data_IF_564790653666
#
_entry.id   IF_564790653666
#
_cell.length_a   1.000
_cell.length_b   1.000
_cell.length_c   1.000
_cell.angle_alpha   90.00
_cell.angle_beta   90.00
_cell.angle_gamma   90.00
#
_symmetry.space_group_name_H-M   'P 1'
#
loop_
_entity.id
_entity.type
_entity.pdbx_description
1 polymer ?
#
# COMPACT_ATOMS: atom_id res chain seq x y z
N UNK A 1 -7.20 -13.35 12.13
CA UNK A 1 -7.25 -11.76 11.15
C UNK A 1 -8.72 -11.60 10.41
N UNK A 2 -9.24 -10.63 11.00
CA UNK A 2 -10.88 -10.25 10.61
C UNK A 2 -10.97 -10.16 8.80
N UNK A 3 -11.69 -10.94 8.50
CA UNK A 3 -12.04 -10.18 6.79
C UNK A 3 -12.66 -9.61 6.76
N UNK A 4 -13.51 -8.97 7.56
CA UNK A 4 -13.90 -7.69 7.67
C UNK A 4 -12.91 -6.40 7.53
N UNK A 5 -12.14 -6.00 8.33
CA UNK A 5 -10.74 -5.51 8.34
C UNK A 5 -10.27 -5.22 7.28
N UNK A 6 -9.66 -6.14 6.72
CA UNK A 6 -8.99 -6.54 5.27
C UNK A 6 -9.93 -6.01 4.50
N UNK A 7 -11.15 -6.11 3.68
CA UNK A 7 -11.98 -5.60 2.63
C UNK A 7 -11.85 -3.92 3.03
N UNK A 8 -12.18 -3.58 4.73
CA UNK A 8 -12.39 -2.31 4.59
C UNK A 8 -10.87 -1.47 4.61
N UNK A 9 -9.55 -2.31 4.84
CA UNK A 9 -8.92 -1.61 3.76
C UNK A 9 -8.34 -1.50 2.57
N UNK A 10 -8.52 -2.60 1.93
CA UNK A 10 -8.86 -2.61 0.51
C UNK A 10 -9.55 -1.26 0.21
N UNK A 11 -10.35 -0.90 -0.09
CA UNK A 11 -12.08 -0.43 0.31
C UNK A 11 -11.13 0.86 0.27
N UNK A 12 -9.98 1.61 1.22
CA UNK A 12 -9.31 2.66 1.91
C UNK A 12 -8.29 2.64 0.72
N UNK A 13 -7.88 1.85 0.13
CA UNK A 13 -6.69 2.27 -0.76
C UNK A 13 -7.25 2.46 -2.21
N UNK A 14 -8.37 1.78 -2.81
CA UNK A 14 -9.21 1.47 -3.89
C UNK A 14 -10.05 3.13 -4.36
N UNK A 15 -10.07 3.64 -3.06
CA UNK A 15 -11.41 4.85 -3.20
C UNK A 15 -12.65 4.47 -3.67
N UNK A 16 -12.98 2.99 -3.58
CA UNK A 16 -14.54 2.71 -3.66
C UNK A 16 -15.37 2.94 -2.69
N UNK A 17 -15.86 4.35 -2.86
CA UNK A 17 -16.85 4.43 -2.54
C UNK A 17 -18.55 4.11 -2.49
N UNK A 18 -18.68 3.59 -1.16
CA UNK A 18 -19.88 3.00 -1.34
C UNK A 18 -20.94 4.20 -1.73
N UNK A 19 -21.59 3.48 -2.55
CA UNK A 19 -22.57 4.65 -3.28
C UNK A 19 -22.55 5.54 -4.49
N UNK A 20 -22.33 5.01 -5.72
CA UNK A 20 -23.26 5.55 -6.77
C UNK A 20 -24.68 5.72 -6.29
N UNK A 21 -25.73 6.48 -5.79
CA UNK A 21 -26.75 6.76 -6.25
C UNK A 21 -27.08 7.50 -7.27
N UNK A 22 -27.34 6.30 -8.48
CA UNK A 22 -27.90 7.08 -9.68
C UNK A 22 -29.20 7.00 -9.23
N UNK A 23 -29.71 8.22 -9.14
CA UNK A 23 -31.11 8.88 -8.83
C UNK A 23 -31.21 9.32 -10.88
N UNK A 24 -32.66 8.97 -11.67
CA UNK A 24 -33.55 9.05 -11.93
C UNK A 24 -33.59 10.37 -12.93
N UNK A 25 -32.52 11.21 -12.84
CA UNK A 25 -32.72 12.68 -13.51
C UNK A 25 -31.30 13.24 -13.80
N UNK A 26 -30.72 12.89 -15.09
CA UNK A 26 -29.12 13.17 -15.37
C UNK A 26 -28.87 14.97 -14.81
N UNK A 27 -28.30 15.10 -13.16
CA UNK A 27 -27.22 15.58 -13.08
C UNK A 27 -26.50 14.76 -11.59
N UNK A 28 -25.07 14.87 -12.44
CA UNK A 28 -24.00 14.48 -11.17
C UNK A 28 -23.91 15.62 -10.36
N UNK A 29 -24.45 15.69 -8.97
CA UNK A 29 -23.80 16.56 -7.84
C UNK A 29 -22.92 15.92 -7.64
N UNK A 30 -21.42 16.76 -7.10
CA UNK A 30 -20.27 16.24 -6.80
C UNK A 30 -21.12 16.94 -5.66
N UNK A 31 -21.04 15.62 -4.23
CA UNK A 31 -21.07 15.44 -3.20
C UNK A 31 -19.70 16.00 -2.28
N UNK A 32 -19.43 17.08 -2.33
CA UNK A 32 -18.75 17.51 -1.49
C UNK A 32 -18.62 17.06 0.38
N UNK A 33 -17.98 16.24 1.17
CA UNK A 33 -17.73 16.71 2.53
C UNK A 33 -16.31 16.52 2.74
N UNK A 34 -16.42 17.61 3.25
CA UNK A 34 -15.53 18.15 4.38
C UNK A 34 -15.45 17.74 5.98
N UNK A 35 -14.53 17.03 5.96
CA UNK A 35 -15.11 16.62 7.74
C UNK A 35 -14.30 15.83 8.60
N UNK A 36 -13.46 14.80 7.43
CA UNK A 36 -12.73 13.87 8.34
C UNK A 36 -11.38 13.66 7.21
N UNK A 37 -10.43 13.14 7.65
CA UNK A 37 -9.02 13.28 7.28
C UNK A 37 -9.24 11.94 6.35
N UNK A 38 -9.26 12.27 5.12
CA UNK A 38 -9.66 11.31 3.85
C UNK A 38 -9.45 10.20 3.89
N UNK A 39 -10.09 8.55 3.88
CA UNK A 39 -10.23 7.44 4.48
C UNK A 39 -8.63 6.75 4.03
N UNK A 40 -8.46 7.35 2.79
CA UNK A 40 -6.80 7.28 2.08
C UNK A 40 -5.85 7.97 3.21
N UNK A 41 -6.21 8.87 3.76
CA UNK A 41 -5.07 9.72 4.76
C UNK A 41 -4.67 8.97 6.24
N UNK A 42 -5.89 8.57 6.72
CA UNK A 42 -6.16 7.68 8.21
C UNK A 42 -5.36 6.27 7.58
N UNK A 43 -5.60 5.77 6.51
CA UNK A 43 -4.69 4.24 6.06
C UNK A 43 -3.30 4.54 5.86
N UNK A 44 -2.57 5.97 5.52
CA UNK A 44 -1.81 6.38 4.83
C UNK A 44 -0.60 6.71 6.56
N UNK A 45 -2.09 7.17 7.59
CA UNK A 45 -1.37 6.94 8.80
C UNK A 45 -0.84 6.10 9.49
N UNK A 46 -1.89 4.74 9.07
CA UNK A 46 -1.62 3.42 10.09
C UNK A 46 -0.28 2.72 9.30
N UNK A 47 -0.25 2.58 8.23
CA UNK A 47 1.09 2.80 7.20
C UNK A 47 2.55 3.43 8.20
N UNK A 48 2.19 4.45 8.44
CA UNK A 48 3.64 5.41 8.91
C UNK A 48 3.84 4.85 10.38
N UNK A 49 2.86 4.95 11.20
CA UNK A 49 2.87 5.47 12.63
C UNK A 49 1.64 3.87 13.46
N UNK A 50 1.23 3.36 12.56
CA UNK A 50 0.25 2.71 13.34
C UNK A 50 1.12 1.48 13.94
N UNK A 51 0.31 0.47 14.86
CA UNK A 51 0.85 -0.63 15.56
C UNK A 51 1.57 -1.71 14.98
N UNK A 52 2.11 -2.53 15.34
CA UNK A 52 2.72 -3.88 14.47
C UNK A 52 1.35 -4.69 13.64
N UNK A 53 0.15 -4.68 14.61
CA UNK A 53 -0.54 -5.40 13.79
C UNK A 53 -1.46 -4.50 12.49
N UNK A 54 -1.52 -3.42 13.00
CA UNK A 54 -2.15 -2.32 12.01
C UNK A 54 -1.47 -2.24 10.84
N UNK A 55 -0.27 -2.13 11.18
CA UNK A 55 0.49 -1.97 9.72
C UNK A 55 0.68 -3.43 8.95
N UNK A 56 0.67 -4.42 9.75
CA UNK A 56 0.24 -6.05 8.95
C UNK A 56 -0.94 -5.76 8.59
N UNK A 57 -2.57 -5.53 8.78
CA UNK A 57 -3.13 -5.55 8.19
C UNK A 57 -3.29 -4.66 6.41
N UNK A 58 -2.38 -3.26 7.11
CA UNK A 58 -2.70 -2.36 5.88
C UNK A 58 -1.75 -3.08 4.74
N UNK A 59 -0.30 -3.30 5.25
CA UNK A 59 0.29 -4.23 4.42
C UNK A 59 0.14 -5.39 3.42
N UNK A 60 -0.80 -5.96 4.67
CA UNK A 60 -1.58 -7.27 3.22
C UNK A 60 -2.68 -6.53 2.39
N UNK A 61 -3.66 -5.84 2.77
CA UNK A 61 -4.51 -5.11 2.19
C UNK A 61 -3.59 -4.40 0.62
N UNK A 62 -2.64 -3.92 1.09
CA UNK A 62 -1.89 -3.20 -0.21
C UNK A 62 -1.50 -4.69 -0.98
N UNK A 63 -1.04 -5.55 -0.37
CA UNK A 63 -0.21 -7.17 -0.93
C UNK A 63 -1.73 -7.39 -2.12
N UNK A 64 -3.21 -7.67 -1.69
CA UNK A 64 -4.01 -7.86 -2.09
C UNK A 64 -4.63 -7.02 -2.82
N UNK A 65 -4.73 -5.96 -3.38
CA UNK A 65 -5.08 -4.81 -4.00
C UNK A 65 -3.86 -4.77 -5.11
N UNK A 66 -2.78 -5.29 -4.76
CA UNK A 66 -1.91 -5.45 -6.37
C UNK A 66 -2.84 -6.17 -7.63
N UNK A 67 -3.35 -7.29 -6.76
CA UNK A 67 -4.13 -8.25 -7.64
C UNK A 67 -5.38 -8.19 -8.21
N UNK A 68 -5.30 -6.77 -8.05
CA UNK A 68 -7.04 -6.10 -8.56
C UNK A 68 -7.05 -5.53 -9.68
N UNK A 69 -8.02 -5.39 -10.74
CA UNK A 69 -7.76 -4.89 -11.68
C UNK A 69 -7.98 -2.71 -11.36
N UNK A 70 -6.29 -2.37 -12.04
CA UNK A 70 -6.02 -0.99 -11.64
C UNK A 70 -5.78 -1.00 -10.50
N UNK A 71 -5.36 -1.34 -9.58
CA UNK A 71 -5.00 -1.60 -8.26
C UNK A 71 -3.64 -1.35 -8.24
N UNK A 72 -2.94 -1.54 -8.51
CA UNK A 72 -1.58 -1.34 -9.11
C UNK A 72 -0.87 -0.26 -8.82
N UNK A 73 -1.91 0.58 -9.54
CA UNK A 73 -1.79 2.61 -9.90
C UNK A 73 -2.10 2.70 -8.59
N UNK A 74 -3.22 2.47 -7.83
CA UNK A 74 -3.72 2.94 -6.67
C UNK A 74 -2.45 2.46 -5.46
N UNK A 75 -2.14 1.28 -5.34
CA UNK A 75 -1.15 1.21 -4.27
C UNK A 75 -0.03 2.03 -4.70
N UNK A 76 0.88 2.34 -6.06
CA UNK A 76 2.01 2.95 -6.32
C UNK A 76 1.43 4.14 -5.74
N UNK A 77 0.50 5.01 -6.03
CA UNK A 77 0.27 6.07 -5.67
C UNK A 77 0.25 5.71 -3.75
N UNK A 78 -0.43 5.20 -2.88
CA UNK A 78 -0.17 5.11 -1.64
C UNK A 78 0.71 4.90 -1.25
N UNK A 79 2.29 4.27 -1.77
CA UNK A 79 3.49 3.82 -1.87
C UNK A 79 3.88 5.37 -1.54
N UNK A 80 3.43 6.27 -2.82
CA UNK A 80 3.98 7.28 -2.37
C UNK A 80 3.53 8.51 -1.18
N UNK A 81 2.42 8.32 -0.80
CA UNK A 81 2.10 8.97 0.43
C UNK A 81 2.24 8.88 0.99
N UNK A 82 2.46 7.25 1.79
CA UNK A 82 3.26 6.68 3.01
C UNK A 82 4.83 7.20 3.13
N UNK A 83 5.84 7.24 1.74
CA UNK A 83 7.14 8.33 2.04
C UNK A 83 6.84 9.61 2.13
N UNK A 84 5.72 10.02 1.78
CA UNK A 84 5.60 11.86 2.22
C UNK A 84 5.43 11.47 3.75
N UNK A 85 4.47 10.82 4.28
CA UNK A 85 4.46 10.62 5.61
C UNK A 85 5.46 10.15 6.74
N UNK A 86 6.24 9.42 6.42
CA UNK A 86 7.81 9.11 6.79
C UNK A 86 9.05 10.11 6.32
N UNK A 87 8.18 11.44 5.74
CA UNK A 87 9.18 12.37 5.26
C UNK A 87 10.71 11.23 4.75
N UNK A 88 10.22 10.20 3.59
CA UNK A 88 11.30 9.65 3.41
C UNK A 88 11.67 10.15 2.05
N UNK A 89 13.02 9.93 1.30
CA UNK A 89 13.87 10.75 0.50
C UNK A 89 13.29 9.82 -0.93
N UNK A 90 12.90 8.17 -0.72
CA UNK A 90 12.79 7.34 -1.97
C UNK A 90 11.69 6.52 -1.96
N UNK A 91 10.42 6.24 -2.46
CA UNK A 91 9.21 5.53 -2.38
C UNK A 91 9.02 4.74 -1.61
N UNK A 92 10.38 3.57 -1.63
CA UNK A 92 10.39 2.45 -1.29
C UNK A 92 10.74 2.43 0.13
N UNK A 93 11.77 3.38 0.45
CA UNK A 93 12.34 3.70 1.33
C UNK A 93 11.81 3.17 2.88
N UNK A 94 10.62 3.50 3.39
CA UNK A 94 9.90 3.23 4.40
C UNK A 94 9.52 1.61 4.32
N UNK A 95 9.33 1.18 3.33
CA UNK A 95 8.95 -0.50 3.46
C UNK A 95 10.67 -1.15 3.44
N UNK A 96 11.57 -1.23 3.37
CA UNK A 96 12.97 -1.31 3.32
C UNK A 96 13.24 -1.39 4.78
N UNK A 97 12.73 -0.27 5.16
CA UNK A 97 13.12 0.37 7.23
C UNK A 97 12.40 -0.79 7.83
N UNK A 98 11.06 -1.03 7.26
CA UNK A 98 9.80 -1.72 7.85
C UNK A 98 10.81 -3.26 7.45
N UNK A 99 10.93 -3.45 6.62
CA UNK A 99 11.80 -4.96 6.67
C UNK A 99 13.23 -5.51 7.67
N UNK A 100 13.88 -4.14 8.03
CA UNK A 100 14.92 -3.97 8.80
C UNK A 100 14.62 -4.29 10.18
N UNK A 101 13.85 -2.90 10.66
CA UNK A 101 13.17 -3.66 11.90
C UNK A 101 12.24 -4.17 12.30
N UNK A 102 11.66 -5.12 11.18
CA UNK A 102 10.80 -6.18 11.81
C UNK A 102 11.54 -7.81 11.32
N UNK A 103 12.99 -7.80 11.91
CA UNK A 103 13.21 -9.18 11.08
C UNK A 103 13.13 -10.11 12.24
N UNK A 104 12.81 -10.02 13.70
CA UNK A 104 12.22 -10.55 14.58
C UNK A 104 10.94 -10.80 13.96
N UNK A 105 10.14 -10.14 13.35
CA UNK A 105 8.76 -10.67 13.35
C UNK A 105 8.46 -11.30 12.01
N UNK A 106 8.75 -12.64 12.21
CA UNK A 106 8.58 -13.50 10.79
C UNK A 106 7.39 -13.50 10.18
N UNK A 107 6.32 -13.16 10.88
CA UNK A 107 4.74 -13.47 10.46
C UNK A 107 4.78 -11.75 9.68
N UNK A 108 5.33 -10.60 9.99
CA UNK A 108 5.11 -9.40 9.33
C UNK A 108 5.77 -9.14 8.46
N UNK A 109 6.91 -9.53 8.32
CA UNK A 109 8.21 -9.64 7.26
C UNK A 109 8.01 -10.81 5.90
N UNK A 110 7.79 -12.17 6.41
CA UNK A 110 6.38 -12.56 5.46
C UNK A 110 5.62 -11.59 4.70
N UNK A 111 4.79 -10.99 5.32
CA UNK A 111 3.55 -9.69 4.61
C UNK A 111 4.26 -8.97 3.95
N UNK A 112 5.16 -8.46 4.58
CA UNK A 112 6.25 -7.21 3.43
C UNK A 112 7.16 -7.95 2.04
N UNK A 113 7.65 -9.31 2.49
CA UNK A 113 8.04 -9.53 0.87
C UNK A 113 6.87 -10.33 0.11
N UNK A 114 5.31 -10.87 0.66
CA UNK A 114 4.71 -10.86 -0.28
C UNK A 114 4.02 -9.66 -0.92
N UNK A 115 4.06 -8.29 -0.08
CA UNK A 115 3.94 -6.99 -0.71
C UNK A 115 4.72 -7.05 -1.95
N UNK A 116 5.66 -6.88 -1.65
CA UNK A 116 6.97 -6.70 -2.45
C UNK A 116 7.41 -7.41 -3.57
N UNK A 117 6.76 -8.75 -3.86
CA UNK A 117 6.47 -10.03 -4.72
C UNK A 117 5.04 -9.82 -5.57
N UNK A 118 4.16 -8.84 -5.09
CA UNK A 118 2.87 -8.48 -5.38
C UNK A 118 3.46 -7.04 -6.35
N UNK A 119 4.03 -6.37 -5.84
CA UNK A 119 4.24 -4.62 -6.40
C UNK A 119 5.02 -5.24 -7.92
N UNK A 120 5.72 -6.14 -7.63
CA UNK A 120 6.70 -6.37 -9.15
C UNK A 120 5.67 -7.38 -10.27
N UNK A 121 5.05 -8.20 -9.58
CA UNK A 121 4.82 -9.27 -10.76
C UNK A 121 3.33 -8.20 -11.47
N UNK A 122 2.55 -7.63 -10.82
CA UNK A 122 1.18 -6.90 -11.33
C UNK A 122 1.52 -5.91 -11.97
N UNK A 123 2.81 -5.33 -12.02
CA UNK A 123 3.08 -4.01 -12.58
C UNK A 123 3.06 -4.93 -14.70
N UNK A 124 2.13 -4.19 -15.27
CA UNK A 124 1.84 -4.39 -16.22
C UNK A 124 3.07 -4.83 -17.42
N UNK A 125 4.04 -2.99 -17.27
CA UNK A 125 4.69 -2.89 -18.31
C UNK A 125 5.86 -3.30 -17.53
N UNK A 126 6.86 -4.53 -18.66
CA UNK A 126 7.75 -4.52 -18.41
C UNK A 126 9.16 -3.86 -18.07
N UNK A 127 8.89 -2.60 -18.88
CA UNK A 127 10.22 -1.47 -18.49
C UNK A 127 9.73 -0.89 -17.06
N UNK A 128 8.54 -0.58 -16.75
CA UNK A 128 8.08 0.25 -15.23
C UNK A 128 9.13 -1.12 -14.50
N UNK A 129 8.35 -2.13 -15.00
CA UNK A 129 8.61 -3.51 -14.03
C UNK A 129 10.52 -3.61 -13.47
N UNK A 130 11.17 -3.38 -14.84
CA UNK A 130 12.45 -2.94 -14.28
C UNK A 130 12.91 -1.72 -13.96
N UNK A 131 11.90 -0.73 -14.15
CA UNK A 131 12.98 0.37 -13.62
C UNK A 131 12.15 0.55 -11.77
N UNK A 132 11.33 -0.32 -11.55
CA UNK A 132 11.00 -0.26 -10.25
C UNK A 132 12.28 -1.66 -9.53
N UNK A 133 12.48 -2.75 -10.26
CA UNK A 133 13.71 -3.57 -9.67
C UNK A 133 14.79 -2.23 -9.59
N UNK A 134 14.76 -1.22 -10.34
CA UNK A 134 16.41 -0.85 -9.72
C UNK A 134 16.26 0.21 -8.93
N UNK A 135 15.15 0.91 -8.74
CA UNK A 135 15.08 1.53 -7.61
C UNK A 135 14.97 0.87 -6.01
N UNK A 136 14.33 -0.36 -6.11
CA UNK A 136 14.77 -1.29 -5.10
C UNK A 136 15.80 -1.68 -4.87
N UNK A 137 16.66 -1.85 -5.87
CA UNK A 137 18.26 -2.41 -6.16
C UNK A 137 19.21 -0.69 -5.24
N UNK A 138 18.91 0.24 -5.74
CA UNK A 138 19.43 1.15 -5.22
C UNK A 138 19.45 1.46 -3.63
N UNK A 139 18.27 0.99 -3.24
CA UNK A 139 17.62 0.72 -1.68
C UNK A 139 18.44 -0.04 -1.15
N UNK A 140 19.51 -1.48 -1.32
CA UNK A 140 20.31 -2.19 -1.28
C UNK A 140 19.15 -3.80 -0.99
N UNK A 141 18.20 -3.81 -1.21
CA UNK A 141 17.06 -4.55 -1.11
C UNK A 141 17.64 -6.33 -1.18
N UNK A 142 19.01 -6.02 -2.22
CA UNK A 142 19.65 -7.36 -1.68
C UNK A 142 19.89 -7.23 -0.50
N UNK A 143 20.85 -6.69 -0.33
CA UNK A 143 21.37 -7.09 1.24
C UNK A 143 20.61 -7.19 2.38
N UNK A 144 19.46 -6.66 2.59
CA UNK A 144 18.29 -6.81 3.22
C UNK A 144 17.61 -7.95 3.27
N UNK A 145 17.53 -8.34 2.10
CA UNK A 145 17.21 -10.17 2.13
C UNK A 145 18.26 -10.75 2.39
N UNK A 146 19.56 -11.07 1.96
CA UNK A 146 20.57 -11.34 2.66
C UNK A 146 20.70 -11.46 4.12
N UNK A 147 20.22 -10.54 4.73
CA UNK A 147 20.29 -10.91 6.25
C UNK A 147 18.52 -11.52 6.71
N UNK A 148 18.04 -11.63 6.19
CA UNK A 148 16.68 -11.93 6.57
C UNK A 148 16.75 -13.83 6.00
N UNK A 149 17.87 -14.37 5.95
CA UNK A 149 18.11 -15.62 5.09
C UNK A 149 18.30 -16.56 6.28
#
# INVERSE_FOLDING_TARGET
MDSEMLLEAIDRIMDVGQGAAVTAKGRRKSIHSHGGLSKRVLFVSELAHGTPDEKLVAVTALAKACHMNGGIDHVLNVVDQWKDACNARYRFQPLIDELIFSKDNARYTTVLFKFLNALLVNVDSPHDRVRLRYELIGLQLRVVIEQLR
#
